data_IF_719229478047
#
_entry.id   IF_719229478047
#
_cell.length_a   1.000
_cell.length_b   1.000
_cell.length_c   1.000
_cell.angle_alpha   90.00
_cell.angle_beta   90.00
_cell.angle_gamma   90.00
#
_symmetry.space_group_name_H-M   'P 1'
#
loop_
_entity.id
_entity.type
_entity.pdbx_description
1 polymer ?
#
# COMPACT_ATOMS: atom_id res chain seq x y z
N UNK A 1 -41.36 43.44 29.38
CA UNK A 1 -42.12 43.26 27.85
C UNK A 1 -42.08 41.55 28.10
N UNK A 2 -43.41 41.22 28.35
CA UNK A 2 -43.82 39.67 27.47
C UNK A 2 -43.81 39.34 25.78
N UNK A 3 -43.05 38.36 25.50
CA UNK A 3 -43.57 37.54 24.53
C UNK A 3 -44.13 36.13 24.38
N UNK A 4 -45.09 36.06 23.26
CA UNK A 4 -45.87 34.63 23.76
C UNK A 4 -45.05 34.33 22.05
N UNK A 5 -45.97 32.32 22.58
CA UNK A 5 -46.20 31.71 21.78
C UNK A 5 -44.87 31.03 20.62
N UNK A 6 -45.17 30.11 20.35
CA UNK A 6 -46.19 28.83 19.98
C UNK A 6 -46.47 27.64 20.46
N UNK A 7 -47.76 27.18 20.18
CA UNK A 7 -48.27 25.62 20.61
C UNK A 7 -47.75 24.66 19.70
N UNK A 8 -47.20 24.08 19.94
CA UNK A 8 -46.88 22.67 19.28
C UNK A 8 -47.92 21.70 19.45
N UNK A 9 -48.97 21.65 18.51
CA UNK A 9 -49.11 20.40 17.84
C UNK A 9 -49.49 19.01 17.97
N UNK A 10 -50.56 18.83 18.37
CA UNK A 10 -50.91 17.35 19.24
C UNK A 10 -51.34 16.52 17.37
N UNK A 11 -51.13 15.80 17.55
CA UNK A 11 -51.37 14.71 16.07
C UNK A 11 -50.91 13.38 16.29
N UNK A 12 -51.89 12.76 17.03
CA UNK A 12 -51.76 11.41 17.47
C UNK A 12 -52.23 10.35 16.01
N UNK A 13 -52.04 9.48 15.97
CA UNK A 13 -52.30 7.84 15.77
C UNK A 13 -52.00 7.27 14.35
N UNK A 14 -51.24 6.57 14.20
CA UNK A 14 -51.06 5.00 13.96
C UNK A 14 -52.01 5.10 12.46
N UNK A 15 -50.90 4.43 11.39
CA UNK A 15 -52.07 3.56 10.58
C UNK A 15 -50.39 2.39 10.13
N UNK A 16 -51.22 1.21 10.28
CA UNK A 16 -50.22 -0.06 9.91
C UNK A 16 -50.45 -0.82 8.58
N UNK A 17 -49.82 -0.65 8.06
CA UNK A 17 -49.60 -1.69 6.41
C UNK A 17 -48.70 -2.12 6.02
N UNK A 18 -48.96 -3.44 6.57
CA UNK A 18 -48.27 -4.86 6.10
C UNK A 18 -48.16 -5.46 4.62
N UNK A 19 -47.58 -5.59 4.05
CA UNK A 19 -48.06 -6.61 2.75
C UNK A 19 -47.44 -5.37 1.91
N UNK A 20 -45.79 -5.69 1.30
CA UNK A 20 -45.94 -6.29 -0.04
C UNK A 20 -43.92 -6.79 -0.12
N UNK A 21 -43.23 -7.67 0.47
CA UNK A 21 -42.26 -8.63 -0.31
C UNK A 21 -42.52 -8.87 -1.47
N UNK A 22 -42.53 -8.49 -2.59
CA UNK A 22 -42.57 -9.41 -3.75
C UNK A 22 -40.80 -9.45 -4.01
N UNK A 23 -40.61 -10.85 -3.52
CA UNK A 23 -39.46 -11.07 -3.85
C UNK A 23 -39.76 -11.44 -5.26
N UNK A 24 -39.71 -10.84 -6.02
CA UNK A 24 -39.00 -11.40 -7.99
C UNK A 24 -37.70 -11.92 -7.82
N UNK A 25 -37.38 -13.43 -8.11
CA UNK A 25 -36.43 -13.89 -7.97
C UNK A 25 -35.43 -12.72 -9.59
N UNK A 26 -34.42 -12.35 -8.94
CA UNK A 26 -33.39 -11.62 -9.83
C UNK A 26 -32.64 -12.95 -10.90
N UNK A 27 -32.71 -13.34 -12.28
CA UNK A 27 -31.95 -13.78 -12.70
C UNK A 27 -30.39 -14.58 -12.65
N UNK A 28 -30.17 -15.49 -11.42
CA UNK A 28 -28.75 -15.83 -11.24
C UNK A 28 -28.26 -16.49 -12.90
N UNK A 29 -27.62 -15.84 -13.60
CA UNK A 29 -26.38 -15.74 -14.92
C UNK A 29 -25.28 -14.86 -14.68
N UNK A 30 -24.86 -14.49 -13.91
CA UNK A 30 -23.32 -14.20 -14.49
C UNK A 30 -22.48 -14.94 -13.93
N UNK A 31 -21.35 -15.84 -14.63
CA UNK A 31 -20.04 -16.70 -14.15
C UNK A 31 -19.58 -15.70 -13.29
N UNK A 32 -19.82 -16.76 -12.59
CA UNK A 32 -18.69 -15.92 -10.96
C UNK A 32 -17.72 -15.49 -12.12
N UNK A 33 -16.43 -14.68 -12.52
CA UNK A 33 -15.33 -14.44 -12.29
C UNK A 33 -14.52 -15.27 -11.25
N UNK A 34 -14.10 -16.35 -11.27
CA UNK A 34 -13.04 -16.81 -9.96
C UNK A 34 -11.94 -15.79 -10.28
N UNK A 35 -11.48 -15.26 -9.83
CA UNK A 35 -10.23 -14.44 -9.67
C UNK A 35 -9.05 -15.44 -9.33
N UNK A 36 -9.03 -15.86 -10.37
CA UNK A 36 -7.93 -16.74 -10.01
C UNK A 36 -6.95 -15.82 -9.68
N UNK A 37 -5.81 -16.18 -8.48
CA UNK A 37 -4.88 -15.49 -8.04
C UNK A 37 -3.64 -15.67 -9.04
N UNK A 38 -3.47 -15.12 -10.28
CA UNK A 38 -2.93 -15.40 -11.21
C UNK A 38 -1.00 -15.02 -10.34
N UNK A 39 -0.63 -15.98 -10.57
CA UNK A 39 0.88 -15.94 -10.06
C UNK A 39 1.89 -15.37 -11.01
N UNK A 40 2.54 -14.86 -10.21
CA UNK A 40 3.69 -14.02 -11.00
C UNK A 40 2.98 -12.74 -10.97
N UNK A 41 3.13 -11.27 -10.49
CA UNK A 41 3.06 -9.88 -10.44
C UNK A 41 4.03 -9.58 -11.68
N UNK A 42 3.80 -9.77 -13.26
CA UNK A 42 4.53 -9.32 -14.14
C UNK A 42 4.85 -7.53 -14.05
N UNK A 43 6.07 -7.23 -12.81
CA UNK A 43 6.44 -5.61 -12.85
C UNK A 43 6.47 -4.94 -14.20
N UNK A 44 7.13 -5.78 -15.12
CA UNK A 44 7.38 -5.10 -16.23
C UNK A 44 6.26 -4.84 -17.09
N UNK A 45 5.05 -4.92 -16.88
CA UNK A 45 3.86 -4.26 -18.02
C UNK A 45 3.47 -3.79 -17.06
N UNK A 46 3.18 -3.77 -15.82
CA UNK A 46 2.32 -2.57 -15.08
C UNK A 46 2.96 -0.96 -15.17
N UNK A 47 1.79 -0.53 -15.03
CA UNK A 47 1.96 1.24 -15.04
C UNK A 47 2.58 1.69 -13.92
N UNK A 48 3.25 2.35 -13.84
CA UNK A 48 4.15 3.05 -12.30
C UNK A 48 3.23 3.39 -11.39
N UNK A 49 1.90 4.14 -11.88
CA UNK A 49 1.27 3.64 -10.55
C UNK A 49 0.46 2.21 -9.97
N UNK A 50 0.64 1.74 -10.62
CA UNK A 50 0.63 -0.08 -10.38
C UNK A 50 1.11 -0.65 -9.34
N UNK A 51 2.51 -0.27 -9.92
CA UNK A 51 3.84 -0.81 -9.30
C UNK A 51 4.20 0.26 -8.07
N UNK A 52 4.25 1.35 -7.82
CA UNK A 52 3.98 1.77 -6.59
C UNK A 52 3.13 1.31 -5.58
N UNK A 53 1.37 1.27 -5.95
CA UNK A 53 0.38 0.95 -5.14
C UNK A 53 0.85 -0.56 -4.73
N UNK A 54 1.26 -1.15 -5.90
CA UNK A 54 1.80 -2.79 -5.19
C UNK A 54 3.10 -2.90 -4.78
N UNK A 55 3.84 -2.24 -4.26
CA UNK A 55 5.42 -1.79 -3.27
C UNK A 55 4.72 -0.79 -1.91
N UNK A 56 3.49 -0.68 -1.80
CA UNK A 56 2.79 -0.25 -1.09
C UNK A 56 2.03 -0.85 -0.19
N UNK A 57 1.25 -1.80 -1.09
CA UNK A 57 0.59 -2.94 -0.63
C UNK A 57 1.60 -4.13 0.37
N UNK A 58 2.40 -4.27 -0.74
CA UNK A 58 3.76 -5.31 -0.17
C UNK A 58 4.82 -4.43 1.12
N UNK A 59 4.18 -3.97 1.88
CA UNK A 59 5.07 -2.75 2.77
C UNK A 59 4.07 -3.84 3.96
N UNK A 60 5.16 -4.76 5.14
CA UNK A 60 5.00 -5.23 6.10
C UNK A 60 4.29 -3.58 7.34
N UNK A 61 3.58 -4.36 8.15
CA UNK A 61 3.47 -3.12 9.01
C UNK A 61 4.46 -2.71 9.84
N UNK A 62 5.43 -2.87 10.64
CA UNK A 62 6.66 -3.29 10.95
C UNK A 62 7.71 -1.69 10.02
N UNK A 63 6.94 -1.74 8.63
CA UNK A 63 8.03 -0.41 7.55
C UNK A 63 9.17 -1.27 6.61
N UNK A 64 9.48 -2.93 7.09
CA UNK A 64 9.83 -3.36 6.17
C UNK A 64 9.44 -4.07 4.78
N UNK A 65 9.81 -4.70 3.55
CA UNK A 65 10.07 -4.77 2.50
C UNK A 65 10.15 -6.64 2.15
N UNK A 66 9.39 -7.17 2.00
CA UNK A 66 10.02 -9.16 1.97
C UNK A 66 9.19 -8.65 0.37
N UNK A 67 10.14 -8.58 -0.47
CA UNK A 67 9.80 -9.11 -2.21
C UNK A 67 11.08 -10.29 -2.33
N UNK A 68 10.74 -10.62 -3.56
CA UNK A 68 11.64 -11.93 -4.19
C UNK A 68 12.71 -11.10 -4.70
N UNK A 69 13.41 -12.24 -4.92
CA UNK A 69 14.82 -11.74 -5.85
C UNK A 69 14.81 -11.13 -7.11
N UNK A 70 13.62 -12.32 -7.78
CA UNK A 70 13.00 -11.44 -8.87
C UNK A 70 12.04 -10.62 -8.68
N UNK A 71 11.40 -9.95 -8.35
CA UNK A 71 11.02 -8.54 -7.98
C UNK A 71 11.63 -7.34 -7.81
N UNK A 72 12.51 -7.82 -7.01
CA UNK A 72 14.01 -7.22 -6.76
C UNK A 72 14.44 -6.34 -8.16
N UNK A 73 14.96 -8.14 -8.80
CA UNK A 73 15.42 -7.28 -10.33
C UNK A 73 14.66 -7.19 -11.51
N UNK A 74 13.44 -7.10 -11.29
CA UNK A 74 12.76 -6.27 -11.96
C UNK A 74 12.69 -4.81 -11.62
N UNK A 75 12.86 -4.40 -10.69
CA UNK A 75 12.54 -3.05 -10.20
C UNK A 75 13.79 -2.75 -10.62
N UNK A 76 15.02 -2.72 -10.31
CA UNK A 76 16.58 -2.32 -10.47
C UNK A 76 17.54 -2.90 -11.59
N UNK A 77 16.57 -3.80 -11.99
CA UNK A 77 17.22 -4.28 -13.54
C UNK A 77 18.64 -5.13 -13.50
N UNK A 78 18.86 -5.30 -12.02
CA UNK A 78 20.00 -5.84 -11.58
C UNK A 78 19.81 -7.44 -10.46
N UNK A 79 20.47 -8.00 -10.63
CA UNK A 79 20.31 -9.32 -10.07
C UNK A 79 20.47 -9.28 -8.42
N UNK A 80 19.92 -9.88 -7.44
CA UNK A 80 20.20 -9.84 -6.04
C UNK A 80 21.13 -10.06 -5.80
N UNK A 81 22.48 -10.94 -6.63
CA UNK A 81 23.86 -11.37 -6.15
C UNK A 81 24.68 -10.18 -5.95
N UNK A 82 24.36 -9.01 -6.81
CA UNK A 82 25.20 -7.69 -6.37
C UNK A 82 25.05 -6.91 -5.11
N UNK A 83 23.71 -7.05 -4.20
CA UNK A 83 23.17 -6.45 -3.60
C UNK A 83 23.31 -7.52 -2.06
N UNK A 84 23.73 -8.90 -2.01
CA UNK A 84 23.44 -9.33 -1.23
C UNK A 84 24.82 -8.99 0.33
N UNK A 85 25.93 -8.61 -0.51
CA UNK A 85 27.12 -8.88 0.79
C UNK A 85 26.85 -7.35 1.33
N UNK A 86 25.98 -6.11 1.08
CA UNK A 86 25.96 -5.05 1.74
C UNK A 86 25.18 -5.38 2.77
N UNK A 87 23.95 -5.72 3.02
CA UNK A 87 23.53 -6.11 4.48
C UNK A 87 22.08 -7.29 4.04
N UNK A 88 21.65 -7.54 5.73
CA UNK A 88 20.69 -8.94 5.54
C UNK A 88 19.34 -8.22 4.61
N UNK A 89 19.37 -9.18 4.16
CA UNK A 89 17.60 -9.10 3.11
C UNK A 89 16.98 -8.30 3.31
N UNK A 90 16.53 -8.13 4.68
CA UNK A 90 15.69 -7.39 4.90
C UNK A 90 15.37 -6.10 5.10
N UNK A 91 16.44 -5.65 5.38
CA UNK A 91 17.21 -4.49 5.41
C UNK A 91 17.69 -4.03 4.08
N UNK A 92 18.45 -4.84 3.53
CA UNK A 92 19.06 -4.15 1.85
C UNK A 92 17.25 -4.37 1.10
N UNK A 93 16.63 -5.29 1.00
CA UNK A 93 15.35 -5.19 0.13
C UNK A 93 14.65 -3.94 0.64
N UNK A 94 14.23 -3.23 1.88
CA UNK A 94 13.17 -2.06 2.11
C UNK A 94 14.26 -0.53 1.88
N UNK A 95 16.09 -1.06 1.71
CA UNK A 95 16.63 0.67 1.49
C UNK A 95 16.52 0.48 -0.19
N UNK A 96 16.49 -0.69 -0.87
CA UNK A 96 16.60 -0.65 -2.29
C UNK A 96 15.42 -0.13 -2.76
N UNK A 97 13.83 -0.70 -2.16
CA UNK A 97 12.68 0.10 -2.56
C UNK A 97 12.37 1.41 -2.52
N UNK A 98 13.30 1.81 -1.69
CA UNK A 98 12.83 3.34 -0.66
C UNK A 98 13.43 3.86 -1.89
N UNK A 99 15.22 3.59 -2.34
CA UNK A 99 15.56 4.68 -3.37
C UNK A 99 14.96 4.22 -4.73
N UNK A 100 14.24 3.16 -5.33
CA UNK A 100 14.07 2.86 -6.67
C UNK A 100 12.62 4.13 -6.29
N UNK A 101 11.69 4.34 -5.11
CA UNK A 101 10.56 4.99 -5.19
C UNK A 101 11.50 6.61 -5.38
N UNK A 102 12.38 6.93 -4.86
CA UNK A 102 12.97 8.03 -4.52
C UNK A 102 13.75 8.12 -6.15
N UNK A 103 14.28 7.39 -6.81
CA UNK A 103 14.34 8.01 -7.86
C UNK A 103 13.50 7.82 -9.30
N UNK A 104 12.81 6.91 -9.30
CA UNK A 104 11.81 6.23 -10.24
C UNK A 104 10.52 6.56 -9.85
N UNK A 105 10.11 6.80 -9.08
CA UNK A 105 8.67 7.33 -8.75
C UNK A 105 8.40 8.79 -8.09
N UNK A 106 9.17 9.95 -8.39
CA UNK A 106 9.23 10.79 -7.95
C UNK A 106 7.69 11.76 -8.11
N UNK A 107 7.33 11.40 -9.26
CA UNK A 107 5.72 11.91 -9.94
C UNK A 107 4.90 11.77 -8.68
N UNK A 108 5.31 10.67 -8.11
CA UNK A 108 4.34 9.82 -6.92
C UNK A 108 4.58 9.82 -5.92
N UNK A 109 5.70 11.06 -5.30
CA UNK A 109 6.18 11.02 -4.10
C UNK A 109 4.82 11.54 -2.66
N UNK A 110 3.88 12.07 -3.56
CA UNK A 110 2.66 12.11 -2.08
C UNK A 110 2.50 10.84 -2.00
N UNK A 111 2.41 9.90 -2.83
CA UNK A 111 1.60 8.44 -2.11
C UNK A 111 2.73 7.22 -1.71
N UNK A 112 4.04 7.74 -1.63
CA UNK A 112 5.12 6.41 -1.27
C UNK A 112 5.94 7.38 -0.15
N UNK A 113 5.14 8.97 0.02
CA UNK A 113 6.17 9.22 1.01
C UNK A 113 6.05 8.95 2.85
N UNK A 114 4.57 8.77 3.04
CA UNK A 114 4.97 8.20 4.05
C UNK A 114 5.09 6.66 4.62
N UNK A 115 5.07 5.73 3.27
CA UNK A 115 5.72 4.80 3.54
C UNK A 115 6.95 4.56 3.74
N UNK A 116 7.99 5.54 3.04
CA UNK A 116 9.08 5.43 3.00
C UNK A 116 9.93 5.85 4.34
N UNK A 117 8.90 7.20 4.65
CA UNK A 117 9.39 7.96 6.10
C UNK A 117 9.46 6.74 6.91
N UNK A 118 8.42 5.67 7.31
CA UNK A 118 7.66 4.28 7.90
C UNK A 118 9.03 3.31 7.81
N UNK A 119 9.10 3.27 6.30
CA UNK A 119 10.78 2.44 6.22
C UNK A 119 11.94 2.76 6.70
N UNK A 120 12.53 4.30 6.64
CA UNK A 120 13.61 4.63 6.77
C UNK A 120 13.28 4.56 8.94
N UNK A 121 12.06 5.02 9.28
CA UNK A 121 12.33 4.71 10.79
C UNK A 121 12.34 2.85 10.97
N UNK A 122 12.35 1.98 10.66
CA UNK A 122 12.32 0.56 10.99
C UNK A 122 14.03 0.44 10.51
N UNK A 123 14.42 0.83 9.25
CA UNK A 123 16.01 0.37 9.32
C UNK A 123 16.62 1.11 10.38
N UNK A 124 16.21 2.43 10.43
CA UNK A 124 16.71 3.12 11.58
C UNK A 124 16.93 2.22 12.95
N UNK A 125 15.84 1.81 13.60
CA UNK A 125 15.57 0.86 14.43
C UNK A 125 16.59 -0.62 14.13
N UNK A 126 16.32 -1.04 13.08
CA UNK A 126 17.03 -2.41 12.34
C UNK A 126 18.78 -2.55 13.03
N UNK A 127 18.69 -1.15 12.42
CA UNK A 127 20.30 -0.41 12.41
C UNK A 127 21.04 0.05 14.40
N UNK A 128 20.38 0.09 15.14
CA UNK A 128 21.03 0.23 16.23
C UNK A 128 20.53 1.63 16.27
N UNK A 129 18.78 2.26 15.73
CA UNK A 129 19.46 3.90 15.50
C UNK A 129 20.61 5.00 15.10
N UNK A 130 21.73 4.49 14.64
CA UNK A 130 22.40 5.03 14.01
C UNK A 130 22.05 5.04 12.44
N UNK A 131 22.04 6.67 12.17
CA UNK A 131 21.52 7.15 11.11
C UNK A 131 22.91 7.55 9.90
N UNK A 132 23.71 7.21 10.38
CA UNK A 132 25.56 7.10 9.80
C UNK A 132 24.99 6.13 9.12
N UNK A 133 24.99 4.41 9.47
CA UNK A 133 24.52 3.44 8.62
C UNK A 133 23.66 3.59 7.70
N UNK A 134 22.64 4.15 8.37
CA UNK A 134 21.71 3.98 7.32
C UNK A 134 22.19 4.97 6.23
N UNK A 135 22.52 6.04 6.23
CA UNK A 135 22.49 6.63 5.16
C UNK A 135 23.89 6.07 4.31
N UNK A 136 24.31 5.59 5.02
CA UNK A 136 25.94 5.01 3.94
C UNK A 136 25.57 3.21 3.79
N UNK A 137 24.61 2.99 3.98
CA UNK A 137 23.91 1.80 3.29
C UNK A 137 22.93 2.46 2.10
N UNK A 138 21.87 3.39 2.05
CA UNK A 138 21.70 4.09 1.13
C UNK A 138 22.80 4.07 0.10
N UNK A 139 23.63 4.85 0.50
CA UNK A 139 24.60 5.50 -0.74
C UNK A 139 25.39 4.36 -1.20
N UNK A 140 25.81 3.05 -0.70
CA UNK A 140 26.32 2.21 -1.29
C UNK A 140 25.36 1.31 -1.84
N UNK A 141 23.94 1.05 -1.74
CA UNK A 141 23.12 0.46 -2.48
C UNK A 141 22.70 1.49 -3.82
N UNK A 142 23.32 3.29 -3.49
CA UNK A 142 22.57 4.05 -4.46
C UNK A 142 23.51 3.83 -5.88
N UNK A 143 24.97 3.51 -5.23
CA UNK A 143 26.05 3.34 -6.39
C UNK A 143 25.81 1.99 -7.04
N UNK A 144 25.13 1.36 -6.58
CA UNK A 144 24.92 -0.36 -7.36
C UNK A 144 23.75 -0.22 -7.98
N UNK A 145 22.74 0.58 -7.87
CA UNK A 145 21.45 1.22 -8.68
C UNK A 145 21.84 1.95 -10.26
#
# INVERSE_FOLDING_TARGET
>A
MNIPLPDADDSDDEEEDADLFSCKPVPQNTPFQTFIPTSATDLSVMRDEDIVRYLIDKQKFNGSWQLDETDIQKLTGKPWNVFQHIAPNEVLTSAIIILILETRFTSFSMMWHGIVQKARTSLLDLLGKDMTKVNALLEDIRKQL
#
